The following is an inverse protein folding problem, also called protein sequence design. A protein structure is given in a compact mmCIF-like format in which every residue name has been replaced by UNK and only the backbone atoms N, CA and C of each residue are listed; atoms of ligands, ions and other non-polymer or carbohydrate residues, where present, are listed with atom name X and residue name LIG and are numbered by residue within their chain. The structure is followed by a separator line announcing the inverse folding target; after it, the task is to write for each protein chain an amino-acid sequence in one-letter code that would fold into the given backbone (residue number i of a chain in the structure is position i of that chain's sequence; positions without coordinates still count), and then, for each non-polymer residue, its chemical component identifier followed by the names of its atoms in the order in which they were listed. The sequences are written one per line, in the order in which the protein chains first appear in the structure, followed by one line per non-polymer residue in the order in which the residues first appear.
data_IF_691763597259
#
_entry.id   IF_691763597259
#
_cell.length_a   1.000
_cell.length_b   1.000
_cell.length_c   1.000
_cell.angle_alpha   90.00
_cell.angle_beta   90.00
_cell.angle_gamma   90.00
#
_symmetry.space_group_name_H-M   'P 1'
#
loop_
_entity.id
_entity.type
_entity.pdbx_description
1 polymer ?
#
# COMPACT_ATOMS: atom_id res chain seq x y z
N UNK A 1 11.97 -12.13 -22.25
CA UNK A 1 11.59 -10.86 -20.78
C UNK A 1 10.23 -11.04 -19.82
N UNK A 2 10.00 -11.45 -19.26
CA UNK A 2 8.63 -11.92 -18.61
C UNK A 2 7.83 -10.65 -18.48
N UNK A 3 6.67 -10.58 -19.47
CA UNK A 3 5.85 -8.78 -19.19
C UNK A 3 5.70 -8.61 -17.96
N UNK A 4 5.05 -9.27 -16.75
CA UNK A 4 4.45 -9.73 -15.44
C UNK A 4 5.45 -8.80 -14.85
N UNK A 5 7.13 -8.94 -14.84
CA UNK A 5 7.76 -8.85 -14.10
C UNK A 5 8.29 -7.23 -14.05
N UNK A 6 7.93 -6.34 -14.48
CA UNK A 6 8.51 -5.03 -15.03
C UNK A 6 7.57 -4.38 -13.66
N UNK A 7 8.40 -3.45 -13.30
CA UNK A 7 7.63 -2.48 -12.10
C UNK A 7 6.42 -2.29 -12.17
N UNK A 8 6.28 -1.44 -13.44
CA UNK A 8 4.90 -0.88 -13.95
C UNK A 8 4.28 -1.57 -13.64
N UNK A 9 3.98 -2.74 -14.78
CA UNK A 9 2.83 -3.40 -14.31
C UNK A 9 2.66 -3.85 -12.78
N UNK A 10 3.42 -4.60 -11.97
CA UNK A 10 2.81 -4.88 -10.89
C UNK A 10 2.37 -3.30 -9.82
N UNK A 11 2.73 -2.01 -10.36
CA UNK A 11 2.10 -1.11 -9.81
C UNK A 11 0.89 -0.97 -9.99
N UNK A 12 0.87 -1.30 -11.34
CA UNK A 12 -0.99 -1.29 -11.85
C UNK A 12 -1.73 -2.27 -11.08
N UNK A 13 -0.94 -3.36 -11.57
CA UNK A 13 -1.45 -4.88 -10.68
C UNK A 13 -2.29 -4.60 -8.95
N UNK A 14 -0.73 -3.62 -8.64
CA UNK A 14 -1.38 -3.40 -6.62
C UNK A 14 -2.09 -2.39 -6.65
N UNK A 15 -2.56 -1.04 -7.82
CA UNK A 15 -3.66 -0.46 -7.25
C UNK A 15 -5.03 -0.97 -7.61
N UNK A 16 -5.02 -1.91 -8.67
CA UNK A 16 -6.31 -2.90 -9.26
C UNK A 16 -6.69 -3.84 -7.79
N UNK A 17 -5.60 -4.40 -7.07
CA UNK A 17 -6.18 -5.49 -6.23
C UNK A 17 -6.60 -4.36 -5.01
N UNK A 18 -5.96 -3.07 -4.31
CA UNK A 18 -6.51 -2.02 -3.54
C UNK A 18 -7.50 -1.94 -4.01
N UNK A 19 -8.86 -1.76 -5.03
CA UNK A 19 -9.88 -1.15 -5.56
C UNK A 19 -9.99 -2.34 -5.29
N UNK A 20 -10.02 -4.16 -5.18
CA UNK A 20 -11.03 -4.86 -5.19
C UNK A 20 -10.89 -5.16 -3.83
N UNK A 21 -9.95 -5.18 -2.76
CA UNK A 21 -9.37 -5.36 -1.55
C UNK A 21 -8.89 -4.56 -1.05
N UNK A 22 -9.58 -3.55 -0.33
CA UNK A 22 -8.86 -2.17 0.45
C UNK A 22 -8.44 -2.55 1.94
N UNK A 23 -8.25 -3.95 2.04
CA UNK A 23 -7.73 -4.18 3.36
C UNK A 23 -6.04 -4.54 2.89
N UNK A 24 -5.98 -5.11 2.05
CA UNK A 24 -4.56 -5.37 1.33
C UNK A 24 -3.40 -4.36 1.81
N UNK A 25 -2.96 -4.61 2.85
CA UNK A 25 -1.65 -3.59 2.81
C UNK A 25 -0.69 -3.43 2.29
N UNK A 26 0.20 -5.03 1.43
CA UNK A 26 0.97 -5.22 0.94
C UNK A 26 0.88 -4.71 -0.30
N UNK A 27 0.07 -4.45 -0.56
CA UNK A 27 -0.52 -3.88 -2.17
C UNK A 27 -0.48 -2.09 -1.72
N UNK A 28 -0.94 -1.90 -0.98
CA UNK A 28 -1.07 -0.69 -0.54
C UNK A 28 0.28 0.21 0.16
N UNK A 29 1.91 -0.35 0.67
CA UNK A 29 2.86 -0.50 1.04
C UNK A 29 3.68 0.17 -0.39
N UNK A 30 3.30 -0.59 -1.27
CA UNK A 30 4.22 -1.08 -2.22
C UNK A 30 3.86 0.45 -3.34
N UNK A 31 2.59 0.95 -3.48
CA UNK A 31 1.91 2.11 -4.01
C UNK A 31 2.01 2.93 -3.74
N UNK A 32 1.65 3.32 -2.10
CA UNK A 32 1.57 4.70 -1.61
C UNK A 32 2.63 5.29 -1.73
N UNK A 33 3.80 5.23 -1.89
CA UNK A 33 4.20 6.26 -3.10
C UNK A 33 4.89 6.31 -3.96
N UNK A 34 3.86 5.68 -5.19
CA UNK A 34 4.32 5.36 -6.39
C UNK A 34 2.93 6.23 -7.23
N UNK A 35 2.48 6.95 -7.77
CA UNK A 35 3.97 8.72 -8.13
C UNK A 35 4.37 8.95 -6.33
N UNK A 36 5.47 9.50 -6.78
CA UNK A 36 5.85 10.28 -5.33
C UNK A 36 5.16 11.48 -4.30
N UNK A 37 4.52 10.84 -3.41
CA UNK A 37 4.02 11.39 -2.22
C UNK A 37 4.35 12.16 -1.18
N UNK A 38 5.90 11.78 -0.67
CA UNK A 38 6.55 12.33 0.30
C UNK A 38 6.55 11.69 1.44
N UNK A 39 5.75 10.68 1.09
CA UNK A 39 5.66 9.08 2.34
C UNK A 39 6.95 8.58 2.90
N UNK A 40 7.27 9.14 3.75
CA UNK A 40 8.36 9.45 4.52
C UNK A 40 8.39 7.80 5.38
N UNK A 41 9.52 6.59 4.96
CA UNK A 41 9.66 5.47 6.05
C UNK A 41 9.30 5.62 7.46
N UNK A 42 9.80 6.36 8.09
CA UNK A 42 9.03 7.32 9.40
C UNK A 42 7.83 7.03 9.60
N UNK A 43 7.12 8.01 9.14
CA UNK A 43 5.50 8.04 8.25
C UNK A 43 4.51 6.49 8.67
N UNK A 44 5.32 5.60 7.22
CA UNK A 44 5.22 4.63 7.26
C UNK A 44 5.05 3.60 8.15
N UNK A 45 6.32 3.14 9.03
CA UNK A 45 6.24 2.91 10.54
C UNK A 45 5.13 2.88 11.16
N UNK A 46 5.21 4.15 11.10
CA UNK A 46 4.27 4.37 12.48
C UNK A 46 2.75 3.91 12.23
N UNK A 47 2.37 4.69 10.65
CA UNK A 47 0.99 3.90 10.23
C UNK A 47 0.95 2.29 10.81
N UNK A 48 1.49 1.78 10.13
CA UNK A 48 2.08 0.44 10.51
C UNK A 48 1.84 -0.69 11.21
N UNK A 49 2.32 0.32 12.28
CA UNK A 49 2.64 -0.06 13.99
C UNK A 49 1.02 0.44 14.64
N UNK A 50 0.61 1.45 14.24
CA UNK A 50 -0.72 1.95 14.79
C UNK A 50 -2.06 1.06 14.12
N UNK A 51 -1.80 0.68 12.87
CA UNK A 51 -2.95 -0.30 12.08
C UNK A 51 -2.44 -1.74 12.92
N UNK A 52 -1.60 -2.45 13.12
CA UNK A 52 -1.45 -3.24 13.90
C UNK A 52 -1.87 -3.30 15.13
N UNK A 53 -1.65 -2.31 16.10
CA UNK A 53 -1.94 -1.97 17.25
C UNK A 53 -3.85 -2.10 17.81
N UNK A 54 -4.48 -1.72 16.59
CA UNK A 54 -5.49 -1.51 16.53
C UNK A 54 -6.65 -2.59 15.90
N UNK A 55 -5.68 -3.70 15.34
CA UNK A 55 -5.94 -4.59 14.89
C UNK A 55 -6.71 -4.78 13.38
N UNK A 56 -6.29 -3.05 12.66
CA UNK A 56 -7.20 -2.88 11.64
C UNK A 56 -6.31 -2.65 10.58
N UNK A 57 -7.04 -2.84 9.21
CA UNK A 57 -6.10 -2.71 8.18
C UNK A 57 -5.76 -1.28 8.17
N UNK A 58 -4.52 -1.19 7.23
CA UNK A 58 -3.81 0.37 7.18
C UNK A 58 -4.64 1.44 6.02
N UNK A 59 -5.66 0.89 5.63
CA UNK A 59 -6.59 1.45 4.37
C UNK A 59 -7.75 1.69 5.51
N UNK A 60 -8.16 1.01 6.42
CA UNK A 60 -9.40 1.19 7.32
C UNK A 60 -9.20 2.27 8.39
N UNK A 61 -7.30 2.27 9.05
CA UNK A 61 -7.48 3.58 9.93
C UNK A 61 -6.82 5.07 9.58
N UNK A 62 -7.09 4.81 7.50
CA UNK A 62 -6.80 6.10 7.15
C UNK A 62 -7.85 6.46 6.64
N UNK A 63 -9.13 5.75 6.86
CA UNK A 63 -10.54 6.33 6.26
C UNK A 63 -11.23 6.61 7.23
N UNK A 64 -11.02 6.41 8.71
CA UNK A 64 -11.60 6.32 10.18
C UNK A 64 -10.73 8.25 9.92
#
# INVERSE_FOLDING_TARGET
MRFYERAEVKDILAYLRMVLNPNDDVSLLRVVNTPARKIGKTTLDRVTAHATARQTSIWKLLAT
#
